data_IF_878261386940
#
_entry.id   IF_878261386940
#
_cell.length_a   1.000
_cell.length_b   1.000
_cell.length_c   1.000
_cell.angle_alpha   90.00
_cell.angle_beta   90.00
_cell.angle_gamma   90.00
#
_symmetry.space_group_name_H-M   'P 1'
#
loop_
_entity.id
_entity.type
_entity.pdbx_description
1 polymer ?
#
# COMPACT_ATOMS: atom_id res chain seq x y z
N UNK A 1 40.19 2.61 13.36
CA UNK A 1 38.73 2.03 12.51
C UNK A 1 37.52 2.37 13.67
N UNK A 2 36.31 2.99 13.18
CA UNK A 2 34.85 3.54 13.68
C UNK A 2 34.26 2.47 13.33
N UNK A 3 34.11 1.64 14.13
CA UNK A 3 32.85 0.28 14.14
C UNK A 3 31.80 1.22 13.62
N UNK A 4 31.05 0.91 12.92
CA UNK A 4 29.73 1.03 12.36
C UNK A 4 28.99 0.87 13.86
N UNK A 5 28.38 2.48 14.64
CA UNK A 5 27.49 2.14 15.71
C UNK A 5 25.71 2.33 15.36
N UNK A 6 25.47 2.71 14.13
CA UNK A 6 24.27 2.26 13.97
C UNK A 6 23.98 1.03 12.30
N UNK A 7 23.47 0.37 12.71
CA UNK A 7 22.21 -0.61 12.05
C UNK A 7 21.05 -0.09 11.03
N UNK A 8 21.19 0.43 10.11
CA UNK A 8 20.31 0.87 9.59
C UNK A 8 19.37 0.11 10.20
N UNK A 9 17.73 0.58 10.65
CA UNK A 9 16.57 -0.21 10.43
C UNK A 9 16.29 -1.02 9.18
N UNK A 10 16.76 -0.70 8.73
CA UNK A 10 15.95 -1.03 6.63
C UNK A 10 16.84 -2.78 6.57
N UNK A 11 17.44 -3.22 7.15
CA UNK A 11 17.64 -4.91 7.33
C UNK A 11 17.02 -5.79 8.04
N UNK A 12 15.77 -5.14 8.52
CA UNK A 12 14.79 -5.72 8.98
C UNK A 12 13.80 -6.35 7.88
N UNK A 13 12.94 -8.06 7.87
CA UNK A 13 11.87 -8.43 7.88
C UNK A 13 10.61 -7.53 8.28
N UNK A 14 9.89 -7.83 7.53
CA UNK A 14 8.58 -6.80 7.61
C UNK A 14 8.26 -5.36 7.28
N UNK A 15 8.78 -5.04 6.52
CA UNK A 15 8.59 -3.89 6.35
C UNK A 15 7.50 -3.74 5.29
N UNK A 16 6.28 -2.92 5.54
CA UNK A 16 5.16 -2.60 4.94
C UNK A 16 5.31 -2.23 3.54
N UNK A 17 4.12 -3.19 2.70
CA UNK A 17 4.86 -3.44 1.21
C UNK A 17 5.23 -4.64 1.03
N UNK A 18 6.18 -5.24 1.32
CA UNK A 18 6.70 -6.21 1.55
C UNK A 18 5.76 -7.99 1.64
N UNK A 19 6.07 -9.04 0.71
CA UNK A 19 4.91 -9.95 0.75
C UNK A 19 5.58 -10.76 1.48
N UNK A 20 4.09 -11.10 2.47
CA UNK A 20 4.90 -12.07 3.90
C UNK A 20 4.37 -13.60 3.97
N UNK A 21 3.78 -13.90 3.15
CA UNK A 21 3.49 -15.34 2.79
C UNK A 21 3.63 -15.74 1.18
N UNK A 22 3.60 -16.96 1.41
CA UNK A 22 4.07 -17.51 0.07
C UNK A 22 2.62 -17.55 -1.12
N UNK A 23 2.84 -17.79 -2.23
CA UNK A 23 1.51 -17.96 -2.89
C UNK A 23 1.28 -17.12 -4.29
N UNK A 24 0.11 -16.94 -4.77
CA UNK A 24 -0.16 -16.19 -6.06
C UNK A 24 -0.46 -14.70 -5.90
N UNK A 25 0.69 -13.97 -6.40
CA UNK A 25 0.44 -12.76 -6.72
C UNK A 25 0.32 -11.89 -7.57
N UNK A 26 -0.50 -11.26 -7.50
CA UNK A 26 -0.94 -10.23 -8.69
C UNK A 26 -0.49 -8.90 -8.48
N UNK A 27 0.80 -8.58 -9.09
CA UNK A 27 1.30 -7.06 -8.95
C UNK A 27 1.52 -6.28 -10.44
N UNK A 28 1.11 -5.31 -10.30
CA UNK A 28 0.75 -4.66 -11.88
C UNK A 28 1.45 -3.11 -11.94
N UNK A 29 2.17 -3.05 -13.35
CA UNK A 29 3.11 -1.68 -13.50
C UNK A 29 2.29 -0.39 -13.72
N UNK A 30 2.18 0.17 -12.62
CA UNK A 30 1.37 1.77 -12.77
C UNK A 30 2.10 2.76 -12.40
N UNK A 31 1.81 3.97 -13.46
CA UNK A 31 2.34 5.64 -12.90
C UNK A 31 1.79 6.47 -12.83
N UNK A 32 2.34 6.97 -11.42
CA UNK A 32 1.70 7.90 -10.70
C UNK A 32 0.82 9.59 -11.58
N UNK A 33 -0.41 9.64 -11.59
CA UNK A 33 -0.67 10.56 -12.11
C UNK A 33 -0.27 12.01 -11.61
N UNK A 34 -0.36 12.69 -10.32
CA UNK A 34 0.14 13.64 -9.48
C UNK A 34 1.17 13.31 -8.25
N UNK A 35 1.94 14.53 -8.46
CA UNK A 35 3.01 14.49 -7.20
C UNK A 35 1.99 13.92 -5.64
N UNK A 36 2.67 12.88 -4.63
CA UNK A 36 2.44 13.15 -3.46
C UNK A 36 3.52 13.51 -2.58
N UNK A 37 3.17 14.69 -2.12
CA UNK A 37 3.40 15.64 -1.58
C UNK A 37 3.81 14.62 0.29
N UNK A 38 4.27 13.76 0.62
CA UNK A 38 4.64 13.42 2.20
C UNK A 38 5.29 13.65 3.01
N UNK A 39 5.91 13.58 4.28
CA UNK A 39 6.11 14.22 5.16
C UNK A 39 7.55 14.07 5.39
N UNK A 40 8.31 15.28 5.53
CA UNK A 40 9.76 15.12 5.39
C UNK A 40 10.24 14.09 6.67
N UNK A 41 11.29 13.11 7.07
CA UNK A 41 11.68 12.23 7.80
C UNK A 41 10.26 11.08 8.48
N UNK A 42 9.61 10.72 7.37
CA UNK A 42 8.37 10.05 7.17
C UNK A 42 8.84 9.06 6.19
N UNK A 43 8.71 7.83 6.36
CA UNK A 43 9.01 6.77 4.91
C UNK A 43 8.23 6.73 4.25
N UNK A 44 7.57 6.93 2.51
CA UNK A 44 7.26 6.48 1.39
C UNK A 44 6.39 5.37 1.83
N UNK A 45 4.76 6.10 1.65
CA UNK A 45 3.92 4.70 2.23
C UNK A 45 3.39 3.58 1.82
N UNK A 46 4.25 2.79 1.56
CA UNK A 46 4.22 1.71 0.86
C UNK A 46 3.56 0.79 2.26
N UNK A 47 3.09 -0.23 1.15
CA UNK A 47 1.76 -1.02 2.38
C UNK A 47 0.96 -0.18 2.88
N UNK A 48 0.85 1.04 2.98
CA UNK A 48 -0.17 1.86 4.17
C UNK A 48 -0.84 2.65 2.73
N UNK A 49 -0.75 2.49 2.18
CA UNK A 49 -1.87 3.34 0.63
C UNK A 49 -2.45 2.57 -0.18
N UNK A 50 -3.87 2.76 -0.41
CA UNK A 50 -4.57 1.96 -1.72
C UNK A 50 -4.07 3.06 -2.95
N UNK A 51 -4.39 2.49 -4.14
CA UNK A 51 -4.00 3.33 -5.07
C UNK A 51 -5.49 2.86 -5.89
N UNK A 52 -5.43 4.24 -6.68
CA UNK A 52 -7.13 4.83 -7.65
C UNK A 52 -6.78 4.85 -9.01
N UNK A 53 -7.63 4.98 -9.67
CA UNK A 53 -7.79 5.12 -11.01
C UNK A 53 -8.96 5.18 -12.08
N UNK A 54 -8.85 7.11 -12.13
CA UNK A 54 -10.19 7.09 -13.34
C UNK A 54 -10.45 6.55 -14.35
N UNK A 55 -11.86 6.62 -15.02
CA UNK A 55 -12.13 6.14 -15.90
C UNK A 55 -11.29 7.07 -16.72
N UNK A 56 -10.64 5.76 -18.14
CA UNK A 56 -9.80 6.41 -19.54
C UNK A 56 -8.46 6.88 -19.01
N UNK A 57 -7.88 6.79 -17.50
CA UNK A 57 -6.92 6.62 -17.02
C UNK A 57 -5.65 6.05 -17.51
N UNK A 58 -6.25 4.65 -17.91
CA UNK A 58 -5.62 3.30 -18.52
C UNK A 58 -4.08 3.13 -17.28
N UNK A 59 -3.79 2.67 -16.32
CA UNK A 59 -2.57 2.41 -15.78
C UNK A 59 -2.10 3.94 -15.40
N UNK A 60 -2.65 5.10 -15.27
CA UNK A 60 -1.72 6.26 -14.83
C UNK A 60 -3.38 6.28 -13.34
N UNK A 61 -2.36 6.28 -12.24
CA UNK A 61 -3.19 5.71 -10.99
C UNK A 61 -3.20 7.01 -10.07
N UNK A 62 -3.79 7.38 -8.62
CA UNK A 62 -3.33 8.28 -7.83
C UNK A 62 -3.48 7.56 -6.68
N UNK A 63 -3.31 8.26 -5.45
CA UNK A 63 -3.10 7.97 -4.32
C UNK A 63 -4.43 8.09 -3.20
N UNK A 64 -5.23 7.02 -3.15
CA UNK A 64 -6.32 7.38 -2.42
C UNK A 64 -7.62 7.68 -3.82
N UNK A 65 -8.21 8.52 -3.42
CA UNK A 65 -9.67 9.34 -4.57
C UNK A 65 -10.87 8.47 -4.29
N UNK A 66 -11.56 8.75 -5.57
CA UNK A 66 -12.88 8.36 -5.87
C UNK A 66 -12.97 7.47 -6.98
N UNK A 67 -12.13 6.95 -7.55
CA UNK A 67 -11.49 6.11 -8.29
C UNK A 67 -11.35 4.39 -7.99
N UNK A 68 -11.42 3.77 -9.10
CA UNK A 68 -11.74 2.71 -8.83
C UNK A 68 -10.33 2.20 -8.22
N UNK A 69 -10.44 1.20 -7.44
CA UNK A 69 -9.68 0.67 -6.36
C UNK A 69 -8.73 -0.65 -7.61
N UNK A 70 -6.81 0.01 -7.51
CA UNK A 70 -5.96 -0.85 -8.74
C UNK A 70 -5.23 -2.20 -7.78
N UNK A 71 -5.01 -1.64 -6.42
CA UNK A 71 -4.29 -2.25 -5.62
C UNK A 71 -3.43 -1.27 -4.68
N UNK A 72 -2.65 -2.12 -3.69
CA UNK A 72 -1.80 -2.03 -2.60
C UNK A 72 -0.67 -1.14 -3.63
N UNK A 73 -0.08 -0.17 -2.94
CA UNK A 73 1.43 0.36 -3.61
C UNK A 73 2.62 -0.75 -2.26
N UNK A 74 2.65 -1.48 -3.63
CA UNK A 74 4.04 -2.59 -3.30
C UNK A 74 5.49 -2.02 -3.08
N UNK A 75 5.21 -1.47 -3.85
CA UNK A 75 6.78 -0.45 -4.62
C UNK A 75 6.72 0.18 -5.78
N UNK A 76 7.15 1.69 -5.08
CA UNK A 76 7.36 2.53 -6.54
C UNK A 76 8.35 1.83 -7.16
N UNK A 77 8.34 1.61 -8.55
CA UNK A 77 9.35 0.69 -9.26
C UNK A 77 10.67 1.32 -9.59
N UNK A 78 10.90 2.53 -8.79
CA UNK A 78 11.96 3.95 -8.97
C UNK A 78 12.09 3.95 -7.95
N UNK A 79 11.89 4.43 -6.74
CA UNK A 79 12.35 4.64 -5.07
C UNK A 79 13.58 4.36 -4.62
N UNK A 80 13.51 3.09 -4.76
CA UNK A 80 14.40 2.63 -3.57
C UNK A 80 16.18 2.97 -4.66
N UNK A 81 16.47 3.57 -5.80
CA UNK A 81 17.74 3.30 -6.44
C UNK A 81 18.56 4.36 -6.14
N UNK A 82 18.14 5.66 -6.31
CA UNK A 82 18.42 6.75 -6.45
C UNK A 82 18.76 8.06 -5.57
N UNK A 83 17.84 7.87 -4.11
CA UNK A 83 18.10 9.51 -3.07
C UNK A 83 18.80 8.59 -2.13
N UNK A 84 20.14 7.90 -2.08
CA UNK A 84 21.34 7.66 -1.17
C UNK A 84 20.65 6.69 -0.51
N UNK A 85 21.88 5.62 -0.07
CA UNK A 85 22.69 5.89 0.47
C UNK A 85 22.89 6.72 2.21
N UNK A 86 20.87 6.86 2.23
CA UNK A 86 20.36 7.85 3.65
C UNK A 86 19.32 8.60 3.25
N UNK A 87 18.39 8.17 2.46
CA UNK A 87 17.27 9.10 1.64
C UNK A 87 15.90 8.95 2.33
N UNK A 88 15.53 10.05 3.46
CA UNK A 88 14.22 10.01 3.58
C UNK A 88 13.21 11.23 2.96
N UNK A 89 13.30 10.79 1.24
CA UNK A 89 12.55 11.64 -0.03
C UNK A 89 11.23 11.47 0.82
N UNK A 90 10.61 12.37 1.38
CA UNK A 90 9.28 12.77 1.36
C UNK A 90 8.27 12.24 0.68
N UNK A 91 8.07 12.09 -0.59
CA UNK A 91 6.97 11.85 -1.35
C UNK A 91 7.44 11.20 -2.78
N UNK A 92 6.36 11.15 -3.14
CA UNK A 92 6.40 10.72 -4.80
C UNK A 92 6.35 11.49 -5.74
N UNK A 93 7.47 11.78 -7.01
CA UNK A 93 6.77 13.05 -8.16
C UNK A 93 5.92 11.94 -9.21
N UNK A 94 5.03 13.08 -9.87
CA UNK A 94 4.41 12.77 -10.75
C UNK A 94 5.16 12.42 -12.18
N UNK A 95 4.63 10.75 -12.35
CA UNK A 95 5.17 10.13 -13.59
C UNK A 95 5.86 9.18 -13.40
N UNK A 96 6.31 8.78 -11.76
CA UNK A 96 6.86 7.98 -11.10
C UNK A 96 6.45 6.38 -11.51
N UNK A 97 7.50 5.27 -12.19
CA UNK A 97 6.59 4.19 -11.95
C UNK A 97 6.55 3.67 -10.65
N UNK A 98 5.30 2.85 -10.47
CA UNK A 98 4.89 1.86 -9.37
C UNK A 98 4.40 0.42 -9.30
N UNK A 99 4.14 -0.07 -8.74
CA UNK A 99 3.66 -1.35 -8.18
C UNK A 99 2.40 -1.60 -7.67
N UNK A 100 1.30 -1.94 -8.64
CA UNK A 100 -0.17 -2.15 -7.66
C UNK A 100 0.00 -3.38 -7.06
N UNK A 101 0.09 -3.91 -5.94
CA UNK A 101 -0.75 -5.18 -5.73
C UNK A 101 -1.99 -5.51 -5.88
N UNK A 102 -2.93 -6.16 -6.09
CA UNK A 102 -4.04 -6.60 -5.89
C UNK A 102 -4.62 -7.93 -5.47
N UNK A 103 -3.86 -8.44 -5.80
CA UNK A 103 -3.77 -9.87 -5.13
C UNK A 103 -2.81 -10.72 -4.28
N UNK A 104 -2.85 -11.53 -3.25
CA UNK A 104 -1.30 -11.55 -2.31
C UNK A 104 -2.22 -12.37 -1.34
N UNK A 105 -1.57 -13.24 -0.87
CA UNK A 105 -2.06 -14.17 0.35
C UNK A 105 -1.34 -13.90 1.89
N UNK A 106 -1.02 -12.62 1.41
CA UNK A 106 -0.06 -12.10 2.82
C UNK A 106 1.04 -10.62 2.19
N UNK A 107 0.80 -9.68 2.66
CA UNK A 107 1.40 -8.69 2.76
C UNK A 107 1.53 -7.64 3.95
N UNK A 108 2.93 -6.84 4.65
CA UNK A 108 2.63 -6.65 5.52
C UNK A 108 2.08 -4.62 5.48
N UNK A 109 0.97 -4.76 5.92
CA UNK A 109 0.21 -3.16 5.79
C UNK A 109 -0.35 -2.40 6.94
N UNK A 110 0.34 -0.79 6.93
CA UNK A 110 0.43 -0.41 8.13
C UNK A 110 -1.07 0.43 8.02
N UNK A 111 -1.84 -0.20 9.18
CA UNK A 111 -3.23 0.17 9.43
C UNK A 111 -3.01 1.19 10.47
N UNK A 112 -4.11 2.48 10.63
CA UNK A 112 -4.17 3.23 11.62
C UNK A 112 -5.50 3.69 12.18
N UNK A 113 -6.02 1.88 12.18
CA UNK A 113 -6.92 1.83 13.41
C UNK A 113 -6.77 0.53 13.76
N UNK A 114 -7.37 0.31 14.71
CA UNK A 114 -7.53 -1.31 15.23
C UNK A 114 -8.16 -2.30 14.33
N UNK A 115 -7.27 -3.25 14.50
CA UNK A 115 -7.53 -4.28 13.61
C UNK A 115 -7.41 -5.56 14.19
N UNK A 116 -8.43 -6.72 14.07
CA UNK A 116 -8.19 -8.27 14.10
C UNK A 116 -8.31 -9.47 13.03
N UNK A 117 -7.37 -10.16 13.74
CA UNK A 117 -7.53 -11.39 12.39
C UNK A 117 -8.54 -11.42 11.90
N UNK A 118 -9.20 -11.69 10.68
CA UNK A 118 -10.01 -11.56 10.01
C UNK A 118 -11.65 -10.34 9.82
N UNK A 119 -11.01 -9.16 10.48
CA UNK A 119 -11.06 -8.18 9.90
C UNK A 119 -11.03 -7.86 8.62
N UNK A 120 -11.82 -7.34 7.50
CA UNK A 120 -11.53 -6.79 6.17
C UNK A 120 -10.87 -5.70 6.34
N UNK A 121 -10.30 -4.63 5.56
CA UNK A 121 -9.73 -3.31 5.34
C UNK A 121 -10.25 -2.35 4.36
N UNK A 122 -10.15 -1.14 4.68
CA UNK A 122 -11.21 0.11 3.74
C UNK A 122 -9.91 1.07 3.62
N UNK A 123 -10.10 2.22 2.86
CA UNK A 123 -9.08 2.94 2.47
C UNK A 123 -9.99 3.91 2.39
N UNK A 124 -9.49 5.41 3.28
CA UNK A 124 -9.59 6.65 3.03
C UNK A 124 -9.56 7.73 1.92
N UNK A 125 -10.19 8.90 1.71
CA UNK A 125 -9.87 9.33 0.44
C UNK A 125 -8.58 9.80 0.19
N UNK A 126 -7.74 10.01 1.18
CA UNK A 126 -6.44 9.90 1.51
C UNK A 126 -5.26 8.83 1.09
N UNK A 127 -6.27 7.77 0.72
CA UNK A 127 -5.42 6.23 0.60
C UNK A 127 -5.11 5.46 1.60
N UNK A 128 -4.92 6.59 2.85
CA UNK A 128 -4.58 5.42 4.10
C UNK A 128 -5.75 4.46 4.44
N UNK A 129 -4.86 3.32 4.63
CA UNK A 129 -5.52 2.16 5.21
C UNK A 129 -6.23 1.86 6.88
N UNK A 130 -7.20 1.72 6.87
CA UNK A 130 -8.17 1.28 7.99
C UNK A 130 -8.87 -0.14 8.52
N UNK A 131 -9.23 -0.46 9.56
CA UNK A 131 -9.96 -2.23 10.07
C UNK A 131 -11.32 -1.67 9.28
N UNK A 132 -11.72 -3.12 8.64
CA UNK A 132 -13.43 -2.73 8.23
C UNK A 132 -14.18 -4.20 9.28
N UNK A 133 -14.06 -3.94 10.42
CA UNK A 133 -14.74 -4.97 10.67
C UNK A 133 -16.62 -5.39 10.58
N UNK A 134 -16.75 -6.66 10.71
CA UNK A 134 -17.72 -7.65 9.58
C UNK A 134 -17.83 -7.01 8.36
N UNK A 135 -16.30 -6.92 7.61
CA UNK A 135 -16.84 -6.44 6.46
C UNK A 135 -17.61 -5.43 5.35
N UNK A 136 -17.46 -4.31 6.92
CA UNK A 136 -18.47 -2.84 6.37
C UNK A 136 -17.10 -1.99 6.80
N UNK A 137 -17.06 -1.11 5.49
CA UNK A 137 -16.52 0.02 5.47
C UNK A 137 -16.67 0.95 6.53
N UNK A 138 -15.82 1.70 7.46
CA UNK A 138 -16.25 2.77 7.94
C UNK A 138 -16.77 4.18 7.59
N UNK A 139 -17.25 5.15 8.24
CA UNK A 139 -17.88 6.42 7.43
C UNK A 139 -16.41 6.90 6.53
N UNK A 140 -16.70 7.46 5.57
CA UNK A 140 -15.76 8.09 4.75
C UNK A 140 -14.90 7.56 4.53
N UNK A 141 -14.90 6.07 4.04
CA UNK A 141 -14.01 5.10 3.52
C UNK A 141 -14.62 4.14 2.88
N UNK A 142 -13.57 3.40 1.80
CA UNK A 142 -13.82 2.40 0.85
C UNK A 142 -13.72 1.64 1.21
N UNK A 143 -14.26 0.16 1.04
CA UNK A 143 -13.94 -1.21 1.86
C UNK A 143 -13.31 -1.75 0.38
N UNK A 144 -12.32 -2.42 1.09
CA UNK A 144 -11.38 -3.14 -0.21
C UNK A 144 -12.08 -4.35 -0.40
N UNK A 145 -12.83 -4.78 -1.07
CA UNK A 145 -13.53 -6.16 -1.44
C UNK A 145 -12.55 -7.23 -1.30
N UNK A 146 -13.00 -8.25 -0.48
CA UNK A 146 -11.54 -9.48 -0.47
C UNK A 146 -10.81 -9.29 0.16
N UNK A 147 -10.15 -8.36 0.94
CA UNK A 147 -9.29 -8.27 1.91
C UNK A 147 -9.52 -8.66 3.27
N UNK A 148 -8.45 -9.37 3.68
CA UNK A 148 -8.18 -10.02 5.16
C UNK A 148 -7.25 -9.63 6.14
N UNK A 149 -7.32 -9.50 7.11
CA UNK A 149 -5.99 -9.64 8.29
C UNK A 149 -6.15 -11.02 8.54
N UNK A 150 -4.72 -11.63 8.08
CA UNK A 150 -4.65 -12.78 8.32
C UNK A 150 -3.39 -13.14 9.49
N UNK A 151 -2.97 -12.45 9.98
CA UNK A 151 -2.47 -12.41 10.85
C UNK A 151 -1.47 -10.73 11.81
N UNK A 152 -1.23 -10.86 12.98
CA UNK A 152 -1.33 -9.90 13.95
C UNK A 152 -2.34 -8.88 14.74
N UNK A 153 -2.89 -8.67 15.72
CA UNK A 153 -3.83 -7.62 15.62
C UNK A 153 -3.34 -7.04 16.29
N UNK A 154 -3.49 -5.31 15.64
CA UNK A 154 -2.94 -4.11 15.76
C UNK A 154 -4.39 -3.24 16.63
N UNK A 155 -3.47 -2.22 17.28
CA UNK A 155 -4.07 -0.96 17.72
C UNK A 155 -4.07 0.42 16.50
N UNK A 156 -2.74 0.00 16.66
CA UNK A 156 -2.11 1.11 14.90
C UNK A 156 -1.39 0.16 14.64
N UNK A 157 -0.29 0.26 13.64
CA UNK A 157 0.68 -0.25 12.93
C UNK A 157 0.51 -1.58 11.88
N UNK A 158 1.64 -1.95 11.87
CA UNK A 158 1.93 -3.08 10.62
C UNK A 158 0.89 -5.08 11.21
N UNK A 159 0.15 -4.75 10.41
CA UNK A 159 -0.29 -6.06 10.48
C UNK A 159 -0.16 -7.06 9.14
N UNK A 160 -0.08 -8.39 8.87
CA UNK A 160 -0.10 -9.41 7.68
C UNK A 160 -1.59 -9.43 7.22
N UNK A 161 -1.55 -8.38 5.76
CA UNK A 161 -3.47 -9.16 5.12
C UNK A 161 -3.13 -9.67 3.75
N UNK A 162 -4.33 -10.94 3.58
CA UNK A 162 -4.42 -10.70 2.29
C UNK A 162 -5.38 -10.30 1.16
N UNK A 163 -5.25 -10.05 0.00
CA UNK A 163 -5.47 -9.53 -0.83
C UNK A 163 -6.31 -10.55 -1.74
N UNK A 164 -7.71 -10.35 -2.11
CA UNK A 164 -8.27 -10.92 -3.66
C UNK A 164 -8.17 -10.19 -4.43
N UNK A 165 -7.72 -10.44 -6.02
CA UNK A 165 -8.03 -9.92 -6.95
C UNK A 165 -10.17 -9.48 -7.19
N UNK A 166 -10.51 -8.01 -7.20
CA UNK A 166 -11.52 -7.88 -7.90
C UNK A 166 -12.01 -8.87 -9.10
N UNK A 167 -12.94 -9.24 -9.46
CA UNK A 167 -13.29 -9.54 -10.69
C UNK A 167 -12.61 -8.02 -11.54
N UNK A 168 -11.97 -8.41 -12.52
CA UNK A 168 -11.51 -7.01 -13.00
C UNK A 168 -12.52 -6.83 -13.68
N UNK A 169 -13.44 -5.12 -13.59
CA UNK A 169 -14.22 -4.66 -13.96
C UNK A 169 -13.97 -5.19 -15.17
N UNK A 170 -14.39 -5.53 -16.70
CA UNK A 170 -14.08 -5.68 -17.89
C UNK A 170 -14.10 -4.54 -18.85
N UNK A 171 -12.48 -3.61 -19.30
CA UNK A 171 -12.35 -2.85 -19.46
C UNK A 171 -13.73 -2.26 -19.94
N UNK A 172 -14.27 -1.01 -19.87
CA UNK A 172 -15.16 -0.06 -20.38
C UNK A 172 -14.57 0.34 -21.45
N UNK A 173 -14.97 0.08 -22.66
CA UNK A 173 -14.51 0.46 -24.03
C UNK A 173 -14.52 1.97 -24.00
#
# INVERSE_FOLDING_TARGET
MTFQKTVGSELAWGIPGEHALAGDVRAEPVQLKTKFDGTAGKRVPFGAVALTQAAGDNGLVSIGGSGTYVGILSSPKEWAAYTALGGDAAGIEAGAQLEATSQTPGMFMELTTAAGVGDAIAYKADGSLVAAPASAAPASSTLIPGSRVVRYNVTTGIAIVALQQLPTPAVAP
#
